data_IF_979144140821
#
_entry.id   IF_979144140821
#
_cell.length_a   1.000
_cell.length_b   1.000
_cell.length_c   1.000
_cell.angle_alpha   90.00
_cell.angle_beta   90.00
_cell.angle_gamma   90.00
#
_symmetry.space_group_name_H-M   'P 1'
#
loop_
_entity.id
_entity.type
_entity.pdbx_description
1 polymer ?
#
# COMPACT_ATOMS: atom_id res chain seq x y z
N UNK A 1 11.81 -8.46 16.88
CA UNK A 1 12.04 -9.78 15.96
C UNK A 1 12.45 -9.23 14.67
N UNK A 2 11.98 -8.68 14.23
CA UNK A 2 12.42 -7.99 12.63
C UNK A 2 13.83 -7.75 12.34
N UNK A 3 13.78 -6.57 13.53
CA UNK A 3 15.32 -5.75 14.14
C UNK A 3 16.49 -6.67 13.65
N UNK A 4 16.08 -7.85 14.78
CA UNK A 4 17.29 -9.00 14.75
C UNK A 4 17.27 -10.06 13.67
N UNK A 5 16.59 -9.88 12.96
CA UNK A 5 16.48 -11.20 11.58
C UNK A 5 17.30 -10.11 10.85
N UNK A 6 17.32 -8.87 10.61
CA UNK A 6 17.59 -8.05 9.67
C UNK A 6 19.46 -7.93 9.79
N UNK A 7 19.59 -7.76 11.60
CA UNK A 7 20.59 -7.56 11.98
C UNK A 7 22.03 -8.73 11.35
N UNK A 8 21.41 -9.89 11.85
CA UNK A 8 21.65 -11.19 11.83
C UNK A 8 21.94 -11.96 10.36
N UNK A 9 21.34 -11.09 9.08
CA UNK A 9 20.36 -11.89 8.25
C UNK A 9 20.32 -13.13 8.32
N UNK A 10 19.04 -13.38 9.36
CA UNK A 10 18.31 -14.19 9.69
C UNK A 10 16.92 -14.49 9.00
N UNK A 11 15.97 -15.11 9.18
CA UNK A 11 14.89 -15.70 8.46
C UNK A 11 13.71 -14.86 9.24
N UNK A 12 12.78 -13.89 9.53
CA UNK A 12 11.85 -13.32 10.21
C UNK A 12 10.60 -14.25 10.05
N UNK A 13 9.70 -14.54 10.93
CA UNK A 13 8.54 -14.82 11.02
C UNK A 13 7.52 -15.10 9.31
N UNK A 14 7.09 -16.30 9.17
CA UNK A 14 6.11 -15.90 7.77
C UNK A 14 5.51 -15.12 7.06
N UNK A 15 5.66 -14.60 5.98
CA UNK A 15 6.09 -14.89 4.58
C UNK A 15 7.68 -14.63 4.87
N UNK A 16 8.36 -14.43 5.59
CA UNK A 16 10.05 -14.01 6.06
C UNK A 16 10.14 -12.86 5.68
N UNK A 17 9.58 -11.91 4.89
CA UNK A 17 9.91 -10.39 4.75
C UNK A 17 10.91 -10.42 3.81
N UNK A 18 11.33 -11.31 3.07
CA UNK A 18 12.75 -10.72 2.89
C UNK A 18 13.30 -9.52 2.12
N UNK A 19 12.26 -8.90 1.18
CA UNK A 19 12.97 -7.44 0.84
C UNK A 19 13.04 -6.41 2.12
N UNK A 20 11.92 -6.56 3.18
CA UNK A 20 12.41 -5.43 4.25
C UNK A 20 13.87 -5.85 4.90
N UNK A 21 13.86 -7.21 4.98
CA UNK A 21 14.99 -7.69 5.85
C UNK A 21 15.99 -7.46 4.93
N UNK A 22 16.33 -7.70 3.96
CA UNK A 22 17.69 -6.73 3.17
C UNK A 22 17.69 -5.55 3.11
N UNK A 23 16.42 -4.58 3.13
CA UNK A 23 16.88 -3.11 3.20
C UNK A 23 16.64 -3.09 4.56
N UNK A 24 16.29 -3.60 5.67
CA UNK A 24 16.89 -2.71 7.19
C UNK A 24 18.62 -3.01 7.32
N UNK A 25 18.87 -4.35 6.85
CA UNK A 25 20.43 -4.48 6.86
C UNK A 25 21.34 -3.70 6.13
N UNK A 26 20.91 -3.26 4.68
CA UNK A 26 21.39 -2.08 4.14
C UNK A 26 20.77 -0.62 4.98
N UNK A 27 20.00 -0.17 5.60
CA UNK A 27 19.94 0.69 6.30
C UNK A 27 20.92 0.64 7.60
N UNK A 28 20.66 -0.31 8.46
CA UNK A 28 22.01 -0.32 9.12
C UNK A 28 23.51 0.13 9.13
N UNK A 29 23.82 -0.81 7.81
CA UNK A 29 25.12 -0.50 7.04
C UNK A 29 25.39 1.33 6.81
N UNK A 30 24.39 1.66 6.28
CA UNK A 30 24.06 3.15 5.70
C UNK A 30 24.27 4.02 6.82
N UNK A 31 23.74 3.81 7.89
CA UNK A 31 23.53 4.82 8.48
C UNK A 31 24.35 4.70 9.64
N UNK A 32 25.18 5.72 9.65
CA UNK A 32 26.45 5.17 10.60
C UNK A 32 26.20 6.15 12.41
N UNK A 33 24.88 6.38 12.41
CA UNK A 33 24.93 6.93 14.39
C UNK A 33 23.21 6.33 14.55
N UNK A 34 23.10 6.27 15.97
CA UNK A 34 21.75 6.21 16.33
C UNK A 34 21.87 4.20 16.87
N UNK A 35 21.66 3.80 17.27
CA UNK A 35 20.98 2.72 17.99
C UNK A 35 20.87 1.71 16.64
N UNK A 36 20.92 0.51 16.19
CA UNK A 36 20.45 -0.56 14.91
C UNK A 36 18.93 0.12 15.07
N UNK A 37 18.14 -0.43 16.17
CA UNK A 37 16.84 0.02 16.39
C UNK A 37 16.73 1.32 15.64
N UNK A 38 17.00 2.42 15.66
CA UNK A 38 17.06 3.77 15.60
C UNK A 38 17.18 3.49 14.03
N UNK A 39 18.13 3.15 13.53
CA UNK A 39 18.24 3.34 12.06
C UNK A 39 17.11 2.17 11.18
N UNK A 40 16.74 1.52 11.73
CA UNK A 40 15.78 0.36 10.92
C UNK A 40 14.47 1.34 11.19
N UNK A 41 14.17 2.20 12.32
CA UNK A 41 12.92 2.81 12.67
C UNK A 41 12.63 4.33 11.71
N UNK A 42 14.35 4.79 10.93
CA UNK A 42 14.72 5.73 10.47
C UNK A 42 14.13 5.56 8.82
N UNK A 43 14.57 3.99 8.29
CA UNK A 43 14.07 3.36 7.41
C UNK A 43 12.92 3.75 7.08
N UNK A 44 11.57 2.62 8.06
CA UNK A 44 10.45 3.01 8.32
C UNK A 44 9.86 4.53 8.09
N UNK A 45 10.49 5.10 8.84
CA UNK A 45 9.91 6.26 8.52
C UNK A 45 9.98 7.52 7.22
N UNK A 46 10.86 7.04 6.61
CA UNK A 46 11.63 7.39 5.13
C UNK A 46 10.34 6.44 4.24
N UNK A 47 10.67 5.25 4.45
CA UNK A 47 9.41 4.63 3.57
C UNK A 47 8.08 5.08 3.79
N UNK A 48 7.44 5.44 4.75
CA UNK A 48 6.80 5.99 5.11
C UNK A 48 5.96 7.55 4.58
N UNK A 49 7.01 8.84 4.42
CA UNK A 49 7.20 9.78 3.91
C UNK A 49 7.21 9.84 2.61
N UNK A 50 7.71 9.03 1.53
CA UNK A 50 8.03 8.17 0.58
C UNK A 50 6.91 8.14 -0.23
N UNK A 51 5.67 6.93 0.45
CA UNK A 51 4.21 6.70 0.63
C UNK A 51 3.72 7.69 0.35
N UNK A 52 3.56 8.78 1.39
CA UNK A 52 2.50 9.90 1.25
C UNK A 52 3.13 10.93 0.05
N UNK A 53 3.98 11.10 -0.34
CA UNK A 53 4.63 11.94 -1.69
C UNK A 53 4.02 11.50 -2.94
N UNK A 54 3.99 9.76 -3.15
CA UNK A 54 3.24 9.15 -4.16
C UNK A 54 2.17 9.26 -4.16
N UNK A 55 1.35 9.51 -2.79
CA UNK A 55 -0.18 9.50 -2.77
C UNK A 55 -0.28 11.22 -3.48
N UNK A 56 0.04 11.41 -3.17
CA UNK A 56 0.00 13.60 -3.62
C UNK A 56 0.03 13.14 -4.90
N UNK A 57 1.31 12.61 -5.51
CA UNK A 57 1.74 12.57 -6.81
C UNK A 57 0.58 11.84 -7.67
N UNK A 58 -0.01 11.09 -7.01
CA UNK A 58 -1.26 10.09 -7.56
C UNK A 58 -2.03 11.44 -7.92
N UNK A 59 -2.56 12.09 -6.89
CA UNK A 59 -3.58 12.98 -7.34
C UNK A 59 -3.51 14.05 -7.89
N UNK A 60 -2.11 14.91 -7.83
CA UNK A 60 -1.62 15.78 -8.85
C UNK A 60 -1.92 15.23 -10.06
N UNK A 61 -1.57 14.26 -10.77
CA UNK A 61 -1.38 13.80 -11.51
C UNK A 61 -2.34 13.28 -12.64
N UNK A 62 -3.55 12.88 -11.55
CA UNK A 62 -5.17 12.60 -12.04
C UNK A 62 -5.94 13.72 -11.72
N UNK A 63 -5.53 14.64 -11.16
CA UNK A 63 -6.55 16.35 -10.90
C UNK A 63 -5.92 17.67 -11.36
N UNK A 64 -4.56 17.49 -11.07
CA UNK A 64 -3.80 18.94 -11.44
C UNK A 64 -3.57 19.42 -10.16
N UNK A 65 -4.77 19.03 -9.09
CA UNK A 65 -4.51 19.84 -8.09
C UNK A 65 -3.70 19.86 -6.60
N UNK A 66 -2.75 20.97 -6.36
CA UNK A 66 -1.72 20.43 -5.63
C UNK A 66 -2.66 20.95 -3.98
N UNK A 67 -4.09 21.12 -3.96
CA UNK A 67 -4.25 20.89 -2.79
C UNK A 67 -5.10 19.60 -2.33
N UNK A 68 -5.17 19.00 -3.67
CA UNK A 68 -5.74 17.43 -3.41
C UNK A 68 -5.06 16.70 -3.41
N UNK A 69 -3.64 16.64 -3.77
CA UNK A 69 -2.29 16.29 -3.36
C UNK A 69 -1.87 16.46 -2.08
N UNK A 70 -2.15 17.47 -1.29
CA UNK A 70 -1.84 17.51 -0.25
C UNK A 70 -2.70 17.18 0.88
N UNK A 71 -3.82 17.26 0.44
CA UNK A 71 -4.87 16.69 1.66
C UNK A 71 -4.77 15.43 1.43
N UNK A 72 -4.61 14.18 0.45
CA UNK A 72 -4.41 12.94 0.51
C UNK A 72 -2.74 12.52 0.84
N UNK A 73 -1.47 13.53 1.02
CA UNK A 73 -0.51 12.71 1.78
C UNK A 73 -0.49 13.04 3.14
N UNK A 74 -1.49 14.29 3.71
CA UNK A 74 -1.52 14.62 5.04
C UNK A 74 -2.06 13.71 5.76
N UNK A 75 -3.72 13.78 5.19
CA UNK A 75 -4.47 12.84 5.69
C UNK A 75 -3.94 11.60 6.32
N UNK A 76 -3.27 10.87 5.21
CA UNK A 76 -2.62 9.48 5.14
C UNK A 76 -1.55 9.49 6.02
N UNK A 77 -0.24 10.53 5.99
CA UNK A 77 0.54 10.60 6.99
C UNK A 77 0.08 11.08 8.34
N UNK A 78 -0.85 11.84 8.60
CA UNK A 78 -1.50 12.16 9.98
C UNK A 78 -2.17 11.58 10.72
N UNK A 79 -2.80 10.59 10.10
CA UNK A 79 -3.49 9.33 10.34
C UNK A 79 -2.75 8.48 11.51
N UNK A 80 -3.47 8.31 12.75
CA UNK A 80 -2.38 7.60 13.87
C UNK A 80 -2.11 6.64 13.52
N UNK A 81 -2.97 5.26 13.09
CA UNK A 81 -1.93 4.51 12.49
C UNK A 81 -0.92 4.51 11.72
N UNK A 82 -0.82 5.11 10.77
CA UNK A 82 0.43 5.44 9.80
C UNK A 82 1.26 5.67 10.25
N UNK A 83 0.94 6.63 11.40
CA UNK A 83 2.25 7.73 11.85
C UNK A 83 3.14 6.36 12.81
N UNK A 84 2.04 5.47 13.77
CA UNK A 84 1.98 4.71 14.50
C UNK A 84 3.16 3.97 13.54
N UNK A 85 2.55 3.05 13.25
CA UNK A 85 3.70 2.07 12.20
C UNK A 85 5.17 2.27 11.13
N UNK A 86 4.67 4.07 10.90
CA UNK A 86 6.01 4.55 10.82
C UNK A 86 7.03 4.81 11.05
N UNK A 87 6.53 4.95 12.40
CA UNK A 87 8.09 5.10 13.45
C UNK A 87 8.64 4.23 14.74
N UNK A 88 7.58 2.52 14.16
CA UNK A 88 8.34 1.70 14.35
C UNK A 88 8.88 0.59 13.46
N UNK A 89 9.76 -0.23 13.84
CA UNK A 89 10.82 -0.84 12.79
C UNK A 89 9.84 -1.89 11.99
N UNK A 90 9.04 -2.37 11.54
CA UNK A 90 7.94 -3.13 11.35
C UNK A 90 7.70 -2.78 9.77
N UNK A 91 6.72 -3.65 9.20
CA UNK A 91 6.97 -4.42 7.40
C UNK A 91 5.72 -3.38 6.69
N UNK A 92 5.10 -2.90 7.39
CA UNK A 92 3.78 -2.23 6.59
C UNK A 92 4.11 -0.41 6.39
N UNK A 93 5.33 0.26 6.44
CA UNK A 93 5.56 1.28 5.73
C UNK A 93 5.96 0.68 4.43
N UNK A 94 6.74 0.22 4.15
CA UNK A 94 7.52 -0.54 3.36
C UNK A 94 5.82 -1.11 2.14
N UNK A 95 4.93 -2.01 2.64
CA UNK A 95 4.05 -2.38 2.39
C UNK A 95 3.23 -1.05 1.66
N UNK A 96 3.10 -0.35 2.24
CA UNK A 96 1.90 1.54 2.52
C UNK A 96 3.18 2.26 0.56
N UNK A 97 4.52 2.38 0.90
CA UNK A 97 4.99 2.94 -0.79
C UNK A 97 4.94 1.72 -1.74
N UNK A 98 4.86 0.86 -1.70
CA UNK A 98 4.19 -0.48 -2.38
C UNK A 98 2.74 0.08 -3.26
N UNK A 99 1.91 0.14 -2.37
CA UNK A 99 0.91 0.75 -2.64
C UNK A 99 0.75 1.92 -3.53
N UNK A 100 1.18 3.25 -2.70
CA UNK A 100 1.66 4.24 -3.64
C UNK A 100 2.57 4.74 -4.58
N UNK A 101 3.38 3.38 -5.06
CA UNK A 101 3.98 3.10 -5.85
C UNK A 101 3.32 2.50 -6.83
N UNK A 102 2.58 1.63 -6.77
CA UNK A 102 1.49 0.83 -7.65
C UNK A 102 0.59 1.86 -8.24
N UNK A 103 0.37 2.54 -7.59
CA UNK A 103 -1.24 3.74 -7.91
C UNK A 103 -0.47 4.96 -8.52
N UNK A 104 0.76 4.83 -8.43
CA UNK A 104 1.57 6.30 -9.44
C UNK A 104 1.63 5.32 -10.47
N UNK A 105 2.55 4.04 -10.46
CA UNK A 105 2.52 4.20 -11.40
C UNK A 105 1.79 2.80 -13.10
N UNK A 106 0.50 3.12 -12.04
CA UNK A 106 -1.20 3.00 -12.82
C UNK A 106 -1.19 4.59 -13.68
N UNK A 107 -1.29 5.76 -13.12
CA UNK A 107 -1.26 6.34 -13.31
C UNK A 107 -0.70 6.80 -14.61
N UNK A 108 0.89 7.00 -14.17
CA UNK A 108 1.50 6.47 -15.26
C UNK A 108 1.73 6.10 -16.78
N UNK A 109 1.20 4.50 -16.44
CA UNK A 109 0.34 3.67 -17.85
C UNK A 109 -0.48 4.44 -18.55
N UNK A 110 -2.03 5.18 -17.85
CA UNK A 110 -2.60 5.60 -18.39
C UNK A 110 -2.65 6.84 -19.50
N UNK A 111 -1.42 7.69 -19.19
CA UNK A 111 -0.86 8.92 -19.65
C UNK A 111 -0.07 8.10 -20.50
N UNK A 112 0.38 7.43 -20.45
CA UNK A 112 1.60 6.89 -21.72
C UNK A 112 1.22 7.41 -23.01
N UNK A 113 1.66 7.75 -23.83
CA UNK A 113 0.81 8.28 -24.99
C UNK A 113 1.67 7.29 -26.31
N UNK A 114 2.40 6.78 -26.05
CA UNK A 114 3.13 6.26 -27.08
C UNK A 114 3.52 4.21 -26.51
N UNK A 115 3.19 3.44 -27.25
CA UNK A 115 3.42 1.82 -27.11
C UNK A 115 4.41 1.37 -26.55
N UNK A 116 5.96 2.40 -26.99
CA UNK A 116 7.18 2.10 -25.76
C UNK A 116 7.21 2.52 -24.54
N UNK A 117 6.74 3.69 -24.24
CA UNK A 117 6.27 3.83 -23.25
C UNK A 117 5.25 3.17 -22.24
N UNK A 118 4.30 2.97 -22.85
CA UNK A 118 3.05 1.49 -22.29
C UNK A 118 3.79 0.08 -22.04
N UNK A 119 4.41 -0.29 -22.77
CA UNK A 119 5.52 -1.44 -22.82
C UNK A 119 6.58 -1.24 -21.32
N UNK A 120 7.29 0.35 -21.43
CA UNK A 120 8.48 0.18 -20.39
C UNK A 120 7.58 0.30 -18.97
N UNK A 121 6.55 1.35 -19.15
CA UNK A 121 5.93 1.46 -17.70
C UNK A 121 5.11 -0.03 -17.20
N UNK A 122 4.66 -0.87 -17.99
CA UNK A 122 4.26 -1.90 -17.86
C UNK A 122 5.39 -3.24 -17.17
N UNK A 123 6.59 -3.15 -17.64
CA UNK A 123 7.32 -3.54 -17.53
C UNK A 123 8.08 -2.98 -16.16
N UNK A 124 8.40 -1.69 -15.59
CA UNK A 124 8.46 -1.44 -14.25
C UNK A 124 7.04 -1.94 -13.19
N UNK A 125 6.44 -1.59 -13.63
CA UNK A 125 4.62 -2.32 -12.80
C UNK A 125 4.86 -3.82 -12.40
N UNK A 126 5.34 -4.67 -13.38
CA UNK A 126 5.31 -5.82 -13.44
C UNK A 126 6.52 -6.24 -12.37
N UNK A 127 7.73 -5.78 -12.37
CA UNK A 127 9.07 -6.07 -11.35
C UNK A 127 8.26 -5.68 -10.14
N UNK A 128 8.16 -4.38 -10.31
CA UNK A 128 7.90 -3.94 -8.62
C UNK A 128 6.31 -4.37 -8.11
N UNK A 129 5.46 -5.47 -8.45
CA UNK A 129 4.86 -6.00 -8.09
C UNK A 129 4.81 -7.30 -7.71
N UNK A 130 6.33 -8.13 -8.52
CA UNK A 130 7.01 -8.96 -7.74
C UNK A 130 7.47 -8.62 -6.48
N UNK A 131 8.02 -7.65 -6.76
CA UNK A 131 9.13 -6.93 -5.46
C UNK A 131 8.21 -6.66 -4.02
N UNK A 132 6.36 -6.30 -4.63
CA UNK A 132 5.74 -5.77 -3.26
C UNK A 132 5.47 -6.86 -2.79
N UNK A 133 5.16 -8.64 -3.57
CA UNK A 133 5.19 -9.64 -2.98
C UNK A 133 5.74 -10.23 -1.87
N UNK A 134 7.31 -9.81 -2.23
CA UNK A 134 8.24 -10.43 -1.07
C UNK A 134 8.27 -9.78 0.38
N UNK A 135 7.33 -8.59 0.31
CA UNK A 135 7.36 -7.86 1.48
C UNK A 135 5.67 -8.33 2.08
N UNK A 136 4.80 -8.02 1.66
CA UNK A 136 3.74 -8.14 2.40
C UNK A 136 1.96 -9.04 1.20
N UNK A 137 2.01 -10.13 1.59
CA UNK A 137 1.26 -11.21 0.55
C UNK A 137 0.02 -10.24 0.09
N UNK A 138 -0.71 -9.57 1.07
CA UNK A 138 -1.80 -9.07 1.20
C UNK A 138 -1.72 -8.26 -0.30
N UNK A 139 -1.03 -7.53 0.02
CA UNK A 139 -0.80 -6.55 -1.51
C UNK A 139 -1.04 -7.33 -3.07
N UNK A 140 -1.33 -8.96 -2.85
CA UNK A 140 -1.84 -9.26 -4.52
C UNK A 140 -2.99 -8.94 -4.50
N UNK A 141 -4.17 -8.30 -3.62
CA UNK A 141 -5.38 -7.89 -3.98
C UNK A 141 -5.28 -6.83 -4.84
N UNK A 142 -4.47 -5.82 -4.65
CA UNK A 142 -4.24 -4.46 -5.41
C UNK A 142 -3.37 -4.70 -6.64
N UNK A 143 -2.15 -5.88 -6.87
CA UNK A 143 -1.57 -6.62 -7.74
C UNK A 143 -2.67 -7.05 -9.38
N UNK A 144 -3.64 -7.93 -8.63
CA UNK A 144 -4.71 -8.81 -9.35
C UNK A 144 -5.57 -7.79 -9.99
N UNK A 145 -6.14 -6.75 -9.23
CA UNK A 145 -7.06 -5.28 -9.56
C UNK A 145 -6.31 -4.58 -11.15
N UNK A 146 -5.06 -4.34 -10.77
CA UNK A 146 -4.16 -3.49 -11.49
C UNK A 146 -3.40 -4.24 -12.59
N UNK A 147 -3.19 -5.43 -12.29
CA UNK A 147 -2.57 -6.50 -13.73
C UNK A 147 -3.73 -7.08 -14.71
N UNK A 148 -5.16 -6.91 -14.22
CA UNK A 148 -6.19 -7.17 -15.08
C UNK A 148 -6.80 -6.27 -15.60
N UNK A 149 -6.94 -4.80 -15.04
CA UNK A 149 -6.88 -3.64 -15.66
C UNK A 149 -5.90 -3.18 -16.90
N UNK A 150 -4.80 -3.27 -16.05
CA UNK A 150 -3.48 -3.14 -17.69
C UNK A 150 -3.50 -3.99 -18.67
N UNK A 151 -3.50 -5.12 -18.37
CA UNK A 151 -3.76 -6.43 -19.21
C UNK A 151 -5.34 -5.93 -20.07
N UNK A 152 -6.12 -5.67 -19.98
CA UNK A 152 -7.48 -5.60 -20.12
C UNK A 152 -7.49 -4.25 -21.27
N UNK A 153 -6.38 -2.63 -20.50
CA UNK A 153 -6.36 -2.01 -21.58
C UNK A 153 -5.16 -2.28 -22.97
N UNK A 154 -3.95 -2.81 -22.57
CA UNK A 154 -3.35 -3.49 -23.51
C UNK A 154 -4.18 -4.36 -24.51
N UNK A 155 -5.12 -4.96 -24.35
CA UNK A 155 -5.66 -6.09 -25.22
C UNK A 155 -6.92 -4.50 -25.82
N UNK A 156 -7.62 -3.71 -25.11
CA UNK A 156 -8.40 -2.69 -26.21
C UNK A 156 -6.95 -1.97 -27.15
N UNK A 157 -6.15 -2.08 -26.83
CA UNK A 157 -4.93 -1.25 -27.48
C UNK A 157 -4.15 -1.74 -28.49
N UNK A 158 -4.39 -3.03 -28.78
CA UNK A 158 -4.32 -4.35 -29.70
C UNK A 158 -3.03 -4.49 -29.61
N UNK A 159 -2.18 -4.12 -28.38
CA UNK A 159 -0.68 -4.07 -27.56
C UNK A 159 -0.28 -5.70 -27.13
N UNK A 160 -1.41 -6.47 -26.76
CA UNK A 160 -1.37 -7.39 -26.06
C UNK A 160 -0.51 -8.42 -26.89
N UNK A 161 0.08 -9.32 -26.48
CA UNK A 161 1.14 -10.10 -27.54
C UNK A 161 1.75 -11.19 -26.40
N UNK A 162 1.90 -12.29 -27.34
CA UNK A 162 2.64 -13.79 -26.13
C UNK A 162 4.01 -13.04 -26.03
N UNK A 163 4.64 -12.57 -26.66
CA UNK A 163 5.91 -12.35 -26.12
C UNK A 163 5.97 -10.98 -25.25
N UNK A 164 5.35 -9.85 -25.48
CA UNK A 164 4.96 -9.02 -23.92
C UNK A 164 4.35 -9.58 -22.91
N UNK A 165 3.83 -10.76 -22.89
CA UNK A 165 3.19 -10.98 -22.00
C UNK A 165 4.38 -12.10 -21.21
N UNK A 166 5.33 -12.92 -21.79
CA UNK A 166 7.24 -13.52 -21.22
C UNK A 166 7.80 -12.41 -20.66
N UNK A 167 7.26 -11.31 -21.59
CA UNK A 167 8.58 -9.99 -21.11
C UNK A 167 7.82 -9.46 -19.61
N UNK A 168 6.49 -9.50 -19.38
CA UNK A 168 6.10 -8.90 -18.41
C UNK A 168 6.15 -9.73 -17.04
N UNK A 169 5.86 -11.26 -17.56
CA UNK A 169 6.16 -12.38 -16.35
C UNK A 169 7.83 -12.68 -16.01
N UNK A 170 8.81 -12.04 -16.82
CA UNK A 170 9.97 -12.44 -16.35
C UNK A 170 10.48 -11.02 -15.77
N UNK A 171 9.88 -9.81 -15.88
CA UNK A 171 10.18 -8.85 -14.95
C UNK A 171 9.55 -8.97 -13.99
N UNK A 172 8.29 -9.19 -13.35
CA UNK A 172 7.71 -9.75 -12.37
C UNK A 172 8.46 -10.80 -11.46
N UNK A 173 8.87 -11.55 -12.38
CA UNK A 173 10.21 -12.85 -11.58
C UNK A 173 11.52 -12.57 -11.10
N UNK A 174 11.46 -11.27 -12.23
CA UNK A 174 12.91 -10.56 -11.80
C UNK A 174 12.89 -9.93 -10.04
N UNK A 175 11.31 -9.18 -9.94
CA UNK A 175 11.33 -8.56 -8.88
C UNK A 175 10.91 -9.68 -7.61
N UNK A 176 10.70 -10.58 -8.00
CA UNK A 176 10.11 -11.89 -7.18
C UNK A 176 11.88 -12.59 -6.40
N UNK A 177 12.88 -12.30 -6.88
CA UNK A 177 14.34 -12.88 -6.61
C UNK A 177 14.55 -12.42 -5.25
N UNK A 178 13.94 -11.34 -4.61
CA UNK A 178 14.60 -11.59 -2.58
C UNK A 178 14.00 -12.58 -2.28
N UNK A 179 13.03 -13.34 -2.55
CA UNK A 179 12.37 -15.32 -1.80
C UNK A 179 13.92 -15.76 -2.01
N UNK A 180 14.83 -15.51 -2.71
CA UNK A 180 15.82 -16.81 -2.72
C UNK A 180 16.72 -16.17 -1.68
N UNK A 181 16.92 -15.26 -0.92
CA UNK A 181 17.72 -14.81 0.60
C UNK A 181 17.09 -15.73 1.56
N UNK A 182 15.81 -16.51 1.32
CA UNK A 182 15.02 -17.06 2.38
C UNK A 182 16.24 -18.69 2.71
N UNK A 183 16.01 -19.33 1.62
CA UNK A 183 17.06 -20.82 1.49
C UNK A 183 18.48 -20.22 1.52
N UNK A 184 18.88 -19.06 1.06
CA UNK A 184 20.10 -18.73 1.29
C UNK A 184 20.91 -18.73 2.57
N UNK A 185 20.08 -17.60 3.09
CA UNK A 185 20.41 -17.66 4.34
C UNK A 185 20.20 -18.72 5.63
N UNK A 186 18.79 -19.77 5.20
CA UNK A 186 19.66 -21.00 6.09
C UNK A 186 20.45 -21.98 5.96
N UNK A 187 20.77 -21.95 4.18
CA UNK A 187 21.79 -22.96 3.75
C UNK A 187 22.94 -21.94 4.54
N UNK A 188 23.22 -20.84 4.82
CA UNK A 188 24.87 -20.29 5.18
C UNK A 188 24.61 -19.96 6.64
N UNK A 189 23.26 -20.41 7.41
CA UNK A 189 22.89 -20.78 8.93
C UNK A 189 24.47 -19.97 9.86
N UNK A 190 24.38 -18.90 9.35
CA UNK A 190 25.38 -17.64 10.21
C UNK A 190 24.45 -16.84 11.29
N UNK A 191 23.07 -16.64 10.89
CA UNK A 191 22.46 -16.24 11.54
C UNK A 191 21.95 -16.78 13.24
N UNK A 192 21.91 -16.18 14.35
CA UNK A 192 21.63 -17.16 15.43
C UNK A 192 19.98 -17.00 15.80
N UNK A 193 19.23 -16.74 14.76
CA UNK A 193 18.03 -17.04 14.93
C UNK A 193 17.45 -16.67 13.68
N UNK A 194 16.65 -17.69 13.57
CA UNK A 194 16.31 -17.87 12.05
C UNK A 194 14.57 -18.79 12.24
N UNK A 195 13.85 -17.98 11.50
CA UNK A 195 12.15 -18.55 11.86
C UNK A 195 12.34 -20.25 10.95
N UNK A 196 12.05 -21.28 11.75
CA UNK A 196 12.08 -22.59 10.57
C UNK A 196 13.28 -22.53 9.21
N UNK A 197 13.20 -24.00 8.90
CA UNK A 197 14.41 -24.13 7.77
C UNK A 197 13.63 -24.19 6.23
N UNK A 198 14.32 -23.43 5.70
CA UNK A 198 13.75 -23.17 4.32
C UNK A 198 14.90 -23.77 3.42
N UNK A 199 15.89 -24.69 3.85
CA UNK A 199 16.97 -25.21 2.97
C UNK A 199 16.20 -26.05 1.66
N UNK A 200 15.09 -27.17 2.15
CA UNK A 200 14.13 -28.00 1.43
C UNK A 200 13.08 -27.37 0.55
N UNK A 201 12.68 -27.52 -0.73
CA UNK A 201 11.36 -26.97 -1.06
C UNK A 201 10.40 -26.97 -0.38
N UNK A 202 9.98 -28.19 0.25
CA UNK A 202 8.66 -28.35 1.12
C UNK A 202 9.17 -27.04 2.42
N UNK A 203 10.27 -26.94 3.07
CA UNK A 203 10.58 -26.19 4.11
C UNK A 203 10.05 -24.53 3.79
N UNK A 204 10.71 -24.34 2.41
CA UNK A 204 10.52 -22.98 2.03
C UNK A 204 8.70 -22.74 1.26
N UNK A 205 8.02 -23.95 0.98
CA UNK A 205 7.17 -23.48 0.37
C UNK A 205 5.99 -23.36 1.94
N UNK A 206 6.26 -24.50 2.65
CA UNK A 206 6.02 -24.09 4.22
C UNK A 206 6.09 -22.82 4.58
N UNK A 207 6.96 -22.25 4.93
CA UNK A 207 7.05 -20.75 5.39
C UNK A 207 6.23 -19.59 4.42
N UNK A 208 6.83 -19.88 2.72
CA UNK A 208 6.39 -19.17 1.81
C UNK A 208 4.68 -19.07 1.98
N UNK A 209 3.82 -20.00 2.10
CA UNK A 209 2.71 -20.01 2.06
C UNK A 209 2.29 -20.23 3.48
N UNK A 210 2.56 -19.52 4.23
CA UNK A 210 2.20 -19.35 6.04
C UNK A 210 1.61 -20.23 6.17
N UNK A 211 1.92 -21.52 6.08
CA UNK A 211 1.17 -22.72 6.46
C UNK A 211 1.35 -22.56 7.97
N UNK A 212 2.47 -22.41 8.91
CA UNK A 212 2.24 -22.78 10.00
C UNK A 212 0.97 -21.74 10.71
N UNK A 213 0.38 -20.38 10.09
CA UNK A 213 -0.66 -20.11 10.76
C UNK A 213 -2.01 -20.01 9.97
N UNK A 214 -2.12 -21.17 9.06
CA UNK A 214 -3.16 -21.47 8.33
C UNK A 214 -3.28 -21.15 6.82
N UNK A 215 -2.23 -20.53 6.04
CA UNK A 215 -1.98 -20.01 4.99
C UNK A 215 -3.25 -18.75 4.50
N UNK A 216 -4.85 -18.82 4.80
CA UNK A 216 -5.30 -17.38 4.91
C UNK A 216 -5.92 -17.17 6.51
N UNK A 217 -5.06 -17.50 7.26
CA UNK A 217 -5.23 -17.30 8.22
C UNK A 217 -4.51 -15.99 9.12
N UNK A 218 -4.47 -15.33 10.13
CA UNK A 218 -4.32 -14.52 10.86
C UNK A 218 -3.43 -15.39 12.22
N UNK A 219 -4.10 -15.98 12.80
CA UNK A 219 -3.59 -16.82 13.75
C UNK A 219 -4.57 -18.36 13.35
N UNK A 220 -3.60 -19.11 14.10
CA UNK A 220 -3.96 -20.70 14.22
C UNK A 220 -5.01 -20.56 15.30
N UNK A 221 -5.94 -21.55 15.13
CA UNK A 221 -6.77 -22.11 16.31
C UNK A 221 -7.80 -20.93 16.69
N UNK A 222 -7.38 -19.77 16.52
CA UNK A 222 -8.89 -18.64 16.36
C UNK A 222 -10.02 -18.60 15.49
N UNK A 223 -11.07 -18.41 16.49
CA UNK A 223 -12.45 -17.76 15.89
C UNK A 223 -12.88 -16.64 15.38
N UNK A 224 -12.63 -15.79 14.57
CA UNK A 224 -12.79 -14.45 14.57
C UNK A 224 -14.23 -13.95 14.15
N UNK A 225 -14.66 -12.65 14.32
CA UNK A 225 -15.62 -11.66 14.35
C UNK A 225 -16.56 -11.92 12.85
N UNK A 226 -17.27 -11.74 13.05
CA UNK A 226 -18.10 -11.93 11.55
C UNK A 226 -17.73 -11.04 10.47
N UNK A 227 -17.84 -11.23 9.01
CA UNK A 227 -17.25 -10.36 8.10
C UNK A 227 -17.99 -8.74 7.94
N UNK A 228 -19.42 -8.89 7.95
CA UNK A 228 -20.29 -7.33 8.59
C UNK A 228 -19.42 -6.96 10.06
N UNK A 229 -19.30 -7.01 10.63
CA UNK A 229 -19.01 -6.52 12.02
C UNK A 229 -17.76 -6.12 11.61
N UNK A 230 -16.53 -6.80 11.22
CA UNK A 230 -15.30 -6.49 10.75
C UNK A 230 -15.11 -5.06 9.83
N UNK A 231 -16.27 -5.71 8.75
CA UNK A 231 -16.36 -4.65 8.04
C UNK A 231 -17.12 -2.60 8.59
N UNK A 232 -18.09 -3.02 9.84
CA UNK A 232 -18.71 -1.89 9.88
C UNK A 232 -17.64 -1.32 11.03
N UNK A 233 -16.45 -2.48 11.78
CA UNK A 233 -15.70 -1.78 12.91
C UNK A 233 -14.34 -0.94 11.74
N UNK A 234 -14.15 -1.42 10.86
CA UNK A 234 -13.07 -0.81 9.90
C UNK A 234 -13.56 0.48 9.23
N UNK A 235 -14.90 0.90 8.89
CA UNK A 235 -15.84 2.05 8.80
C UNK A 235 -15.70 3.13 9.93
N UNK A 236 -16.27 2.49 11.00
CA UNK A 236 -16.07 3.59 12.39
C UNK A 236 -14.67 3.40 13.02
N UNK A 237 -13.38 2.52 13.02
CA UNK A 237 -12.08 3.17 13.00
C UNK A 237 -11.62 3.90 12.02
N UNK A 238 -12.21 4.06 10.34
CA UNK A 238 -11.72 4.61 9.67
C UNK A 238 -12.24 6.07 9.93
N UNK A 239 -13.45 6.61 10.44
CA UNK A 239 -14.08 7.95 11.12
C UNK A 239 -13.00 8.51 12.01
N UNK A 240 -12.29 8.08 12.55
CA UNK A 240 -11.33 8.33 13.75
C UNK A 240 -10.09 8.21 13.26
N UNK A 241 -9.90 7.95 12.42
CA UNK A 241 -8.11 7.82 11.85
C UNK A 241 -8.34 8.93 10.72
N UNK A 242 -9.07 9.24 9.94
CA UNK A 242 -9.05 10.14 8.59
C UNK A 242 -10.47 11.22 8.96
N UNK A 243 -11.18 11.12 9.61
CA UNK A 243 -12.29 12.11 9.60
C UNK A 243 -13.31 11.79 9.18
N UNK A 244 -14.65 12.70 9.19
CA UNK A 244 -15.69 12.21 8.10
C UNK A 244 -15.48 12.65 6.93
N UNK A 245 -15.27 14.53 7.36
CA UNK A 245 -15.02 15.21 5.87
C UNK A 245 -14.59 14.15 4.62
N UNK A 246 -13.11 13.55 5.47
CA UNK A 246 -12.43 12.93 3.82
C UNK A 246 -13.14 11.99 3.58
N UNK A 247 -14.16 11.25 3.89
CA UNK A 247 -14.81 9.82 3.55
C UNK A 247 -15.82 10.41 2.68
N UNK A 248 -16.63 11.98 3.31
CA UNK A 248 -17.48 12.37 2.16
C UNK A 248 -16.61 12.92 0.56
N UNK A 249 -15.49 13.62 1.11
CA UNK A 249 -14.65 13.72 -0.20
C UNK A 249 -14.30 12.56 -0.92
N UNK A 250 -14.16 11.21 -0.44
CA UNK A 250 -14.05 10.26 -1.46
C UNK A 250 -15.29 9.84 -2.15
N UNK A 251 -16.81 9.75 -1.57
CA UNK A 251 -17.54 9.51 -1.72
C UNK A 251 -17.66 10.26 -3.14
N UNK A 252 -17.42 11.57 -2.79
CA UNK A 252 -17.71 12.83 -4.03
C UNK A 252 -16.75 12.63 -5.54
N UNK A 253 -15.88 11.96 -4.93
CA UNK A 253 -14.99 11.27 -6.14
C UNK A 253 -15.77 10.25 -7.00
N UNK A 254 -16.39 9.43 -5.93
CA UNK A 254 -16.81 8.25 -6.74
C UNK A 254 -17.96 8.94 -7.69
N UNK A 255 -18.89 9.68 -7.11
CA UNK A 255 -19.98 10.10 -7.66
C UNK A 255 -19.36 11.54 -8.88
N UNK A 256 -18.51 12.05 -8.61
CA UNK A 256 -17.94 12.57 -10.05
C UNK A 256 -17.34 11.67 -10.95
N UNK A 257 -16.46 10.63 -10.83
CA UNK A 257 -16.42 9.77 -11.56
C UNK A 257 -17.49 9.03 -12.67
N UNK A 258 -19.08 9.29 -11.71
CA UNK A 258 -20.35 8.64 -12.45
C UNK A 258 -20.46 9.72 -14.20
N UNK A 259 -20.70 10.85 -13.20
CA UNK A 259 -20.58 12.16 -14.16
C UNK A 259 -19.24 12.77 -14.89
N UNK A 260 -18.92 11.88 -15.94
CA UNK A 260 -18.24 11.59 -17.59
C UNK A 260 -17.30 13.06 -17.68
N UNK A 261 -18.70 14.14 -17.29
CA UNK A 261 -17.91 15.34 -17.82
C UNK A 261 -17.26 16.15 -16.63
N UNK A 262 -16.97 15.16 -15.33
CA UNK A 262 -16.41 16.59 -14.30
C UNK A 262 -14.89 15.74 -14.17
N UNK A 263 -14.34 14.98 -14.89
CA UNK A 263 -13.49 13.52 -14.52
C UNK A 263 -12.92 13.42 -15.73
N UNK A 264 -11.37 13.84 -15.96
CA UNK A 264 -10.81 13.51 -17.36
C UNK A 264 -10.68 11.43 -17.38
N UNK A 265 -10.46 11.32 -16.25
CA UNK A 265 -9.66 9.68 -15.85
C UNK A 265 -10.68 8.94 -15.06
N UNK A 266 -11.89 8.84 -15.44
CA UNK A 266 -12.54 8.09 -14.41
C UNK A 266 -12.58 6.47 -14.32
N UNK A 267 -11.96 5.93 -15.27
CA UNK A 267 -11.26 4.67 -14.78
C UNK A 267 -10.56 4.17 -14.29
N UNK A 268 -9.83 5.27 -13.87
CA UNK A 268 -8.77 5.13 -12.65
C UNK A 268 -9.31 5.32 -11.41
N UNK A 269 -10.35 6.18 -10.90
CA UNK A 269 -10.77 6.30 -9.66
C UNK A 269 -11.34 4.63 -9.45
N UNK A 270 -12.71 4.19 -10.10
CA UNK A 270 -13.24 3.05 -10.41
C UNK A 270 -11.78 1.70 -10.36
N UNK A 271 -11.17 1.94 -10.28
CA UNK A 271 -9.72 1.06 -10.23
C UNK A 271 -9.65 1.01 -8.66
N UNK A 272 -9.27 2.48 -7.97
CA UNK A 272 -8.90 2.91 -6.73
C UNK A 272 -10.04 2.24 -6.08
N UNK A 273 -10.97 2.33 -6.17
CA UNK A 273 -12.52 1.80 -5.73
C UNK A 273 -12.60 0.67 -5.35
N UNK A 274 -12.89 -0.09 -6.74
CA UNK A 274 -11.87 -1.72 -7.09
C UNK A 274 -11.63 -2.46 -6.12
N UNK A 275 -9.96 -1.46 -5.76
CA UNK A 275 -9.12 -2.14 -4.87
C UNK A 275 -9.21 -1.77 -3.57
N UNK A 276 -9.49 -0.78 -3.14
CA UNK A 276 -10.71 -0.98 -1.93
C UNK A 276 -11.21 -1.51 -1.32
N UNK A 277 -12.50 -1.97 -2.37
CA UNK A 277 -13.53 -2.71 -2.10
C UNK A 277 -13.21 -4.43 -2.02
N UNK A 278 -11.98 -4.75 -2.86
CA UNK A 278 -11.75 -6.23 -3.09
C UNK A 278 -10.72 -6.46 -2.11
N UNK A 279 -10.01 -5.30 -1.63
CA UNK A 279 -9.38 -5.71 0.01
C UNK A 279 -9.87 -5.51 0.92
N UNK A 280 -10.50 -4.94 1.18
CA UNK A 280 -11.64 -4.37 2.51
C UNK A 280 -12.94 -5.54 2.71
N UNK A 281 -13.30 -6.36 1.31
CA UNK A 281 -14.09 -7.25 1.88
C UNK A 281 -13.33 -8.51 1.69
N UNK A 282 -12.12 -8.87 1.15
CA UNK A 282 -11.25 -10.18 1.24
C UNK A 282 -10.75 -10.26 2.30
N UNK A 283 -10.45 -8.90 3.34
CA UNK A 283 -9.23 -8.88 4.51
C UNK A 283 -10.46 -9.35 5.82
N UNK A 284 -11.91 -8.74 5.50
CA UNK A 284 -13.08 -8.64 6.41
C UNK A 284 -13.26 -10.43 6.38
N UNK A 285 -13.47 -11.26 5.29
CA UNK A 285 -14.01 -12.26 5.04
C UNK A 285 -13.01 -13.33 5.85
N UNK A 286 -11.46 -12.85 5.73
CA UNK A 286 -10.36 -13.85 5.73
C UNK A 286 -9.52 -13.28 7.86
N UNK A 287 -9.70 -12.29 8.57
CA UNK A 287 -9.92 -12.01 9.24
C UNK A 287 -10.20 -12.66 10.58
N UNK A 288 -9.55 -13.91 10.90
CA UNK A 288 -10.30 -14.92 11.50
C UNK A 288 -9.79 -14.56 13.21
N UNK A 289 -9.94 -13.24 13.72
CA UNK A 289 -9.48 -12.77 14.93
C UNK A 289 -10.75 -12.06 15.39
N UNK A 290 -10.74 -12.09 16.72
CA UNK A 290 -12.06 -11.35 17.59
C UNK A 290 -11.17 -10.32 17.85
N UNK A 291 -12.61 -8.57 17.33
CA UNK A 291 -11.90 -7.43 17.42
C UNK A 291 -12.55 -7.22 18.74
N UNK A 292 -13.09 -8.07 19.54
CA UNK A 292 -13.93 -7.35 20.80
C UNK A 292 -12.28 -7.45 21.59
N UNK A 293 -11.62 -7.83 21.22
CA UNK A 293 -10.33 -8.27 21.84
C UNK A 293 -9.09 -7.49 22.00
N UNK A 294 -8.90 -6.57 22.83
CA UNK A 294 -7.43 -5.44 22.32
C UNK A 294 -6.74 -5.38 21.91
N UNK A 295 -6.08 -6.65 21.94
CA UNK A 295 -4.70 -7.10 21.36
C UNK A 295 -5.14 -7.77 19.68
N UNK A 296 -6.53 -8.43 19.48
CA UNK A 296 -6.43 -8.74 18.27
C UNK A 296 -7.16 -7.66 17.37
N UNK A 297 -7.88 -6.58 18.11
CA UNK A 297 -8.16 -5.30 17.42
C UNK A 297 -6.67 -4.41 17.00
N UNK A 298 -5.54 -4.63 17.85
CA UNK A 298 -4.29 -4.14 16.93
C UNK A 298 -3.62 -4.43 16.32
N UNK A 299 -3.94 -6.09 16.14
CA UNK A 299 -3.56 -6.79 14.87
C UNK A 299 -3.90 -6.52 13.68
N UNK A 300 -5.25 -6.55 13.43
CA UNK A 300 -5.77 -6.02 12.69
C UNK A 300 -5.89 -4.83 12.03
N UNK A 301 -6.31 -4.08 12.80
CA UNK A 301 -5.95 -2.33 12.32
C UNK A 301 -5.20 -2.01 11.55
N UNK A 302 -4.30 -2.85 12.04
CA UNK A 302 -2.51 -2.34 10.67
C UNK A 302 -2.90 -2.74 9.38
N UNK A 303 -3.84 -3.66 8.72
CA UNK A 303 -4.02 -4.02 7.46
C UNK A 303 -5.00 -3.22 6.99
N UNK A 304 -5.86 -1.88 7.84
CA UNK A 304 -6.47 -1.33 7.24
C UNK A 304 -5.81 0.03 6.89
N UNK A 305 -4.67 -0.02 7.09
CA UNK A 305 -3.90 1.37 6.32
C UNK A 305 -3.90 1.46 4.68
N UNK A 306 -3.81 -0.07 4.21
CA UNK A 306 -4.00 -0.09 2.80
C UNK A 306 -5.64 0.66 2.24
N UNK A 307 -6.02 0.35 3.07
CA UNK A 307 -7.88 1.17 2.81
C UNK A 307 -7.58 2.36 3.08
N UNK A 308 -7.30 2.77 3.86
CA UNK A 308 -6.77 4.86 4.24
C UNK A 308 -6.18 4.99 3.38
N UNK A 309 -4.74 4.61 2.89
CA UNK A 309 -4.29 5.29 1.72
C UNK A 309 -5.26 5.20 0.26
N UNK A 310 -6.06 4.06 0.07
CA UNK A 310 -6.76 4.66 -0.90
C UNK A 310 -8.12 5.89 -0.93
N UNK A 311 -8.78 5.85 0.53
CA UNK A 311 -9.22 6.75 0.84
C UNK A 311 -9.03 7.88 0.29
N UNK A 312 -7.77 8.24 0.85
CA UNK A 312 -6.99 9.21 1.14
C UNK A 312 -6.53 9.66 -0.19
N UNK A 313 -6.65 9.25 -1.13
CA UNK A 313 -6.19 9.52 -3.14
C UNK A 313 -7.51 10.08 -3.56
N UNK A 314 -8.85 9.30 -3.10
CA UNK A 314 -9.71 9.02 -3.64
C UNK A 314 -10.69 10.91 -2.54
N UNK A 315 -9.84 11.06 -1.20
CA UNK A 315 -10.35 12.13 -0.86
C UNK A 315 -10.04 13.37 -1.66
N UNK A 316 -8.79 13.13 -1.79
CA UNK A 316 -8.02 14.35 -2.93
C UNK A 316 -8.76 14.78 -4.00
N UNK A 317 -9.00 13.35 -4.57
CA UNK A 317 -9.85 13.92 -5.85
C UNK A 317 -10.93 14.57 -5.68
N UNK A 318 -11.91 13.57 -4.60
CA UNK A 318 -12.83 14.78 -4.62
C UNK A 318 -12.67 16.07 -3.94
N UNK A 319 -11.78 16.51 -3.20
CA UNK A 319 -11.54 17.70 -3.28
C UNK A 319 -11.02 18.77 -4.30
N UNK A 320 -10.33 18.21 -5.32
CA UNK A 320 -10.36 18.71 -6.57
C UNK A 320 -11.16 18.48 -7.60
N UNK A 321 -12.22 17.55 -7.55
CA UNK A 321 -13.50 17.54 -8.51
C UNK A 321 -14.49 19.06 -7.81
N UNK A 322 -14.60 19.13 -6.06
CA UNK A 322 -15.13 20.68 -5.67
C UNK A 322 -14.48 21.48 -6.00
N UNK A 323 -13.70 21.70 -6.24
CA UNK A 323 -12.80 23.38 -6.49
C UNK A 323 -13.38 23.57 -7.95
N UNK A 324 -12.96 22.73 -8.83
CA UNK A 324 -13.00 22.70 -10.12
C UNK A 324 -14.23 23.29 -10.97
N UNK A 325 -15.60 23.19 -9.82
CA UNK A 325 -16.85 23.61 -9.93
C UNK A 325 -16.85 24.86 -10.02
N UNK A 326 -16.45 25.34 -9.06
CA UNK A 326 -16.14 27.24 -8.50
C UNK A 326 -15.86 28.05 -9.02
N UNK A 327 -15.32 27.68 -10.56
CA UNK A 327 -14.85 29.21 -11.56
C UNK A 327 -13.28 29.70 -10.97
N UNK A 328 -13.27 30.13 -12.50
CA UNK A 328 -11.78 31.05 -12.49
C UNK A 328 -11.20 32.40 -12.12
N UNK A 329 -11.77 32.29 -10.90
CA UNK A 329 -11.12 33.77 -10.42
C UNK A 329 -9.89 33.73 -9.84
N UNK A 330 -9.26 34.45 -9.33
CA UNK A 330 -7.62 34.90 -8.55
C UNK A 330 -7.79 34.40 -6.96
N UNK A 331 -9.03 34.28 -6.67
CA UNK A 331 -9.43 34.07 -5.03
C UNK A 331 -9.48 32.27 -4.71
N UNK A 332 -9.89 31.95 -5.76
CA UNK A 332 -9.65 29.99 -5.93
C UNK A 332 -8.28 29.72 -5.11
N UNK A 333 -7.74 29.84 -6.16
CA UNK A 333 -6.22 29.09 -5.25
C UNK A 333 -5.83 28.78 -3.86
N UNK A 334 -5.95 30.13 -3.40
CA UNK A 334 -5.96 30.34 -1.82
C UNK A 334 -6.82 29.84 -0.97
N UNK A 335 -8.26 29.56 -1.32
CA UNK A 335 -9.47 28.69 -1.26
C UNK A 335 -8.89 27.55 -1.34
N UNK A 336 -8.55 26.55 -2.11
CA UNK A 336 -7.71 25.45 -2.13
C UNK A 336 -7.23 25.23 -1.14
N UNK A 337 -5.96 25.95 -1.08
CA UNK A 337 -4.81 25.72 -0.01
C UNK A 337 -5.30 25.61 1.23
N UNK A 338 -6.49 26.31 1.82
CA UNK A 338 -7.06 26.71 2.66
C UNK A 338 -7.90 25.56 3.15
N UNK A 339 -8.16 25.37 2.29
CA UNK A 339 -9.45 23.84 2.67
C UNK A 339 -8.42 22.43 2.90
N UNK A 340 -7.49 22.39 2.22
CA UNK A 340 -6.40 21.20 2.77
C UNK A 340 -5.99 21.36 3.46
N UNK A 341 -5.35 22.47 3.94
CA UNK A 341 -4.64 22.60 5.13
C UNK A 341 -5.41 22.89 6.24
N UNK A 342 -6.41 23.23 6.25
CA UNK A 342 -7.54 23.21 7.54
C UNK A 342 -8.14 21.44 8.03
N UNK A 343 -8.58 21.18 6.74
CA UNK A 343 -8.86 19.76 6.40
C UNK A 343 -7.47 18.81 7.52
N UNK A 344 -6.25 18.74 7.11
CA UNK A 344 -5.12 17.90 7.64
C UNK A 344 -4.80 18.98 8.61
N UNK A 345 -4.51 20.15 9.62
CA UNK A 345 -4.96 20.34 10.69
C UNK A 345 -5.72 19.83 11.61
N UNK A 346 -7.17 20.15 11.35
CA UNK A 346 -8.10 19.36 11.96
C UNK A 346 -7.90 18.17 12.19
N UNK A 347 -7.10 17.15 11.60
CA UNK A 347 -6.77 16.05 11.66
C UNK A 347 -5.64 15.70 12.55
N UNK A 348 -4.49 16.43 12.69
CA UNK A 348 -3.57 16.57 13.10
C UNK A 348 -4.34 17.23 15.11
N UNK A 349 -5.00 17.53 14.84
CA UNK A 349 -5.35 18.05 16.00
C UNK A 349 -6.39 16.91 16.98
N UNK A 350 -7.62 16.66 15.92
CA UNK A 350 -8.24 15.24 16.40
C UNK A 350 -7.79 13.96 16.69
N UNK A 351 -5.92 13.64 16.09
CA UNK A 351 -5.46 12.45 16.23
C UNK A 351 -4.02 12.55 17.32
N UNK A 352 -3.97 13.82 17.49
CA UNK A 352 -3.07 13.83 18.71
C UNK A 352 -2.87 14.75 19.78
N UNK A 353 -4.17 15.20 20.41
CA UNK A 353 -4.77 15.94 21.20
C UNK A 353 -5.23 14.83 22.07
#
# INVERSE_FOLDING_TARGET
>A
ELITAAYELGVAHPPGYPLFTLLARLAIGIFPFGSVAYRVNLLCGLLGAAAASLLFYTVFRLSGSYAGGILAAGVFAFSRLTWHWSTAAEVFSLNNLFVGLLMALTVHFEEATTMKERSKISQVGAFCCGMSLCNQHTIVLYVSCIVLWVLFRLFREQELSPGRLVKLGACFLAGFLPYLYLPASSCLNQARWTWGDQRSFQGFMTHLLREEYGTFNLAKSETGSNMTEMLLFQVAHMKTQLSLPVQVLAIVACLSAMMRDKMEKPALVWLFTGMLCSYSCFFAWRANLDITKPLFMGVVERFWMQSNAVVAVLAGLGLAAVLSETGNGCVLPCLEWLSAVALVTSQIYSNYR
#
